data_IF_065503499849
#
_entry.id   IF_065503499849
#
_cell.length_a   1.000
_cell.length_b   1.000
_cell.length_c   1.000
_cell.angle_alpha   90.00
_cell.angle_beta   90.00
_cell.angle_gamma   90.00
#
_symmetry.space_group_name_H-M   'P 1'
#
loop_
_entity.id
_entity.type
_entity.pdbx_description
1 polymer ?
#
# COMPACT_ATOMS: atom_id res chain seq x y z
N UNK A 1 -6.52 -18.73 16.29
CA UNK A 1 -6.85 -18.70 14.57
C UNK A 1 -7.82 -17.80 14.23
N UNK A 2 -7.33 -16.34 14.35
CA UNK A 2 -8.37 -15.21 13.92
C UNK A 2 -8.20 -15.02 12.64
N UNK A 3 -9.47 -16.13 12.03
CA UNK A 3 -9.69 -15.74 10.58
C UNK A 3 -10.43 -14.39 10.05
N UNK A 4 -10.25 -14.37 8.77
CA UNK A 4 -10.59 -12.73 8.03
C UNK A 4 -11.99 -12.12 8.67
N UNK A 5 -12.78 -13.58 8.81
CA UNK A 5 -13.90 -13.33 9.13
C UNK A 5 -14.40 -12.62 10.37
N UNK A 6 -14.09 -13.12 11.79
CA UNK A 6 -13.78 -13.01 12.64
C UNK A 6 -13.51 -11.31 12.82
N UNK A 7 -12.54 -11.02 11.85
CA UNK A 7 -11.79 -9.49 11.75
C UNK A 7 -13.07 -8.92 11.10
N UNK A 8 -13.54 -9.11 10.59
CA UNK A 8 -14.53 -8.23 9.34
C UNK A 8 -15.75 -7.92 10.59
N UNK A 9 -16.17 -9.25 11.30
CA UNK A 9 -17.26 -8.82 12.01
C UNK A 9 -16.95 -7.77 13.17
N UNK A 10 -16.19 -7.68 13.66
CA UNK A 10 -15.62 -7.30 14.73
C UNK A 10 -15.25 -5.63 14.35
N UNK A 11 -15.24 -4.95 13.06
CA UNK A 11 -14.91 -3.71 12.49
C UNK A 11 -16.14 -3.37 11.88
N UNK A 12 -17.48 -4.10 11.83
CA UNK A 12 -18.50 -3.54 11.06
C UNK A 12 -19.42 -2.98 11.41
N UNK A 13 -18.83 -2.48 12.66
CA UNK A 13 -20.12 -1.14 13.13
C UNK A 13 -18.84 0.40 13.40
N UNK A 14 -17.54 0.43 13.13
CA UNK A 14 -16.49 1.11 12.93
C UNK A 14 -16.88 2.33 11.97
N UNK A 15 -16.92 3.66 11.79
CA UNK A 15 -17.07 4.95 11.43
C UNK A 15 -15.76 5.49 10.91
N UNK A 16 -16.06 6.71 12.35
CA UNK A 16 -14.73 7.44 12.62
C UNK A 16 -13.79 6.67 13.00
N UNK A 17 -13.63 5.36 13.07
CA UNK A 17 -12.50 4.51 13.77
C UNK A 17 -11.89 4.31 12.78
N UNK A 18 -12.25 4.28 11.49
CA UNK A 18 -11.50 4.17 9.98
C UNK A 18 -10.39 5.36 10.14
N UNK A 19 -10.74 6.46 10.11
CA UNK A 19 -9.88 7.86 10.21
C UNK A 19 -8.30 7.57 11.24
N UNK A 20 -8.15 7.15 12.00
CA UNK A 20 -7.09 6.13 12.48
C UNK A 20 -6.34 5.16 11.36
N UNK A 21 -6.77 4.56 10.59
CA UNK A 21 -5.99 3.24 10.04
C UNK A 21 -5.58 3.85 8.41
N UNK A 22 -4.15 3.60 8.55
CA UNK A 22 -3.27 3.81 7.76
C UNK A 22 -3.15 2.51 6.78
N UNK A 23 -3.98 2.21 5.64
CA UNK A 23 -3.94 1.09 4.78
C UNK A 23 -2.58 1.75 3.85
N UNK A 24 -1.87 0.53 3.58
CA UNK A 24 -1.06 0.29 1.85
C UNK A 24 -1.20 -0.95 1.45
N UNK A 25 -0.69 -0.62 0.08
CA UNK A 25 -0.73 -1.52 -1.21
C UNK A 25 0.47 -1.51 -2.58
N UNK A 26 0.97 -2.34 -2.49
CA UNK A 26 2.14 -2.01 -3.82
C UNK A 26 1.32 -2.51 -4.87
N UNK A 27 0.78 -1.79 -6.02
CA UNK A 27 0.03 -1.96 -6.98
C UNK A 27 1.11 -2.04 -8.25
N UNK A 28 1.25 -3.06 -9.03
CA UNK A 28 2.37 -3.56 -10.69
C UNK A 28 1.89 -2.91 -11.59
N UNK A 29 1.68 -1.89 -12.35
CA UNK A 29 0.99 -1.36 -13.74
C UNK A 29 2.07 -1.89 -14.65
N UNK A 30 1.82 -2.68 -15.48
CA UNK A 30 2.09 -2.94 -16.66
C UNK A 30 1.75 -1.81 -17.91
N UNK A 31 3.24 -1.07 -17.96
CA UNK A 31 2.65 0.00 -19.43
C UNK A 31 2.70 -0.36 -20.91
N UNK A 32 2.79 -1.90 -21.32
CA UNK A 32 2.59 -2.37 -22.52
C UNK A 32 1.96 -3.00 -22.87
N UNK A 33 0.88 -2.79 -23.59
CA UNK A 33 -0.23 -3.94 -23.86
C UNK A 33 0.27 -4.41 -25.03
N UNK A 34 -0.24 -5.98 -25.23
CA UNK A 34 0.63 -7.29 -25.84
C UNK A 34 -0.43 -7.75 -27.18
N UNK A 35 0.06 -8.23 -28.01
CA UNK A 35 -1.00 -8.92 -29.10
C UNK A 35 -0.47 -10.46 -29.10
N UNK A 36 0.45 -11.03 -28.17
CA UNK A 36 0.89 -12.41 -27.98
C UNK A 36 1.83 -12.73 -28.11
N UNK A 37 2.70 -12.28 -28.95
CA UNK A 37 3.85 -13.20 -29.52
C UNK A 37 5.37 -12.94 -29.17
N UNK A 38 5.69 -12.73 -28.08
CA UNK A 38 6.89 -12.59 -27.46
C UNK A 38 7.25 -12.78 -26.25
N UNK A 39 8.52 -12.77 -25.21
CA UNK A 39 8.69 -13.30 -23.97
C UNK A 39 9.40 -11.66 -24.01
N UNK A 40 8.63 -10.43 -23.70
CA UNK A 40 9.17 -9.27 -23.66
C UNK A 40 9.08 -8.75 -22.00
N UNK A 41 10.62 -8.57 -21.79
CA UNK A 41 11.09 -7.64 -20.25
C UNK A 41 9.71 -6.37 -20.40
N UNK A 42 8.62 -6.24 -20.03
CA UNK A 42 7.66 -5.17 -19.77
C UNK A 42 7.87 -4.34 -18.54
N UNK A 43 8.05 -2.84 -19.51
CA UNK A 43 7.98 -1.97 -18.30
C UNK A 43 7.34 -1.50 -17.42
N UNK A 44 7.10 -2.07 -16.34
CA UNK A 44 6.43 -1.95 -15.03
C UNK A 44 6.73 -1.00 -13.90
N UNK A 45 5.93 -0.41 -13.88
CA UNK A 45 5.98 0.77 -12.17
C UNK A 45 5.45 0.20 -11.18
N UNK A 46 5.75 0.06 -10.03
CA UNK A 46 5.11 -0.07 -8.85
C UNK A 46 4.65 1.57 -8.31
N UNK A 47 3.87 1.29 -7.77
CA UNK A 47 2.78 2.41 -7.47
C UNK A 47 2.75 1.86 -5.77
N UNK A 48 3.28 3.05 -4.62
CA UNK A 48 2.76 2.76 -3.38
C UNK A 48 1.56 3.88 -3.15
N UNK A 49 0.59 3.31 -2.04
CA UNK A 49 -0.28 4.70 -1.87
C UNK A 49 -1.03 3.98 -0.68
N UNK A 50 -0.62 4.77 0.35
CA UNK A 50 -1.71 4.68 1.36
C UNK A 50 -3.34 4.69 1.30
N UNK A 51 -3.96 4.73 1.83
CA UNK A 51 -5.47 4.82 1.79
C UNK A 51 -6.18 5.34 3.13
N UNK A 52 -7.05 6.84 3.33
CA UNK A 52 -7.09 7.25 4.23
C UNK A 52 -7.69 8.73 3.59
N UNK A 53 -7.87 9.76 4.36
CA UNK A 53 -8.31 11.16 3.49
C UNK A 53 -7.53 12.08 2.58
N UNK A 54 -6.44 11.83 2.42
CA UNK A 54 -5.36 12.44 1.60
C UNK A 54 -4.09 11.95 1.90
N UNK A 55 -3.61 10.34 1.40
CA UNK A 55 -2.31 9.96 1.18
C UNK A 55 -1.68 10.19 -0.22
N UNK A 56 -0.85 10.25 -0.35
CA UNK A 56 0.48 10.58 -1.70
C UNK A 56 0.53 9.13 -2.21
N UNK A 57 0.54 9.36 -3.61
CA UNK A 57 1.12 7.83 -4.13
C UNK A 57 2.19 8.51 -4.93
N UNK A 58 2.76 7.65 -4.67
CA UNK A 58 4.00 7.31 -4.99
C UNK A 58 4.62 6.04 -5.95
N UNK A 59 5.17 7.08 -7.16
CA UNK A 59 5.60 6.13 -8.39
C UNK A 59 6.83 5.73 -8.14
N UNK A 60 7.46 4.10 -7.91
CA UNK A 60 8.16 3.88 -7.70
C UNK A 60 9.00 3.40 -8.76
N UNK A 61 10.28 3.88 -8.84
CA UNK A 61 11.32 3.41 -10.03
C UNK A 61 12.16 2.16 -9.94
N UNK A 62 11.83 1.15 -11.10
CA UNK A 62 12.63 -0.29 -10.62
C UNK A 62 12.29 -1.09 -9.75
N UNK A 63 13.03 -2.24 -9.74
CA UNK A 63 12.80 -3.43 -9.03
C UNK A 63 12.72 -3.21 -7.22
N UNK A 64 11.72 -2.98 -6.96
CA UNK A 64 11.94 -2.84 -5.55
C UNK A 64 12.28 -3.97 -4.61
N UNK A 65 13.09 -3.57 -3.49
CA UNK A 65 13.43 -4.98 -2.09
C UNK A 65 13.13 -3.99 -1.00
N UNK A 66 13.44 -4.77 0.61
CA UNK A 66 13.13 -4.25 1.58
C UNK A 66 13.94 -3.17 1.93
N UNK A 67 15.16 -2.94 1.40
CA UNK A 67 15.53 -1.67 2.13
C UNK A 67 15.18 -0.58 1.02
N UNK A 68 14.71 -0.50 -0.04
CA UNK A 68 14.39 0.90 -0.78
C UNK A 68 12.98 0.57 -0.16
N UNK A 69 12.13 -0.41 0.07
CA UNK A 69 10.88 -0.21 0.53
C UNK A 69 10.83 0.87 2.16
N UNK A 70 12.03 0.58 2.90
CA UNK A 70 11.89 1.31 4.27
C UNK A 70 12.59 2.87 3.76
N UNK A 71 13.28 2.82 2.98
CA UNK A 71 13.94 4.18 2.66
C UNK A 71 13.37 5.22 1.62
N UNK A 72 12.72 4.98 0.80
CA UNK A 72 11.91 5.66 -0.52
C UNK A 72 10.71 5.42 -0.03
N UNK A 73 9.81 5.09 0.71
CA UNK A 73 8.45 4.74 0.59
C UNK A 73 7.84 4.47 2.54
N UNK A 74 8.53 4.02 3.15
CA UNK A 74 8.09 4.03 4.68
C UNK A 74 8.53 5.03 5.42
N UNK A 75 9.35 5.35 5.67
CA UNK A 75 10.40 6.66 6.12
C UNK A 75 10.03 8.23 5.61
N UNK A 76 10.30 8.24 4.21
CA UNK A 76 9.53 9.98 3.88
C UNK A 76 7.87 9.94 3.74
N UNK A 77 7.38 9.04 3.84
CA UNK A 77 5.99 9.20 3.37
C UNK A 77 4.81 8.51 4.41
N UNK A 78 4.91 7.03 4.64
CA UNK A 78 4.14 6.25 5.81
C UNK A 78 4.51 7.18 7.21
N UNK A 79 6.18 7.50 7.41
CA UNK A 79 6.28 8.08 8.89
C UNK A 79 5.64 9.46 9.18
N UNK A 80 5.69 10.39 8.36
CA UNK A 80 5.18 11.88 8.52
C UNK A 80 3.48 11.62 8.55
N UNK A 81 2.95 10.64 7.61
CA UNK A 81 1.17 10.14 7.79
C UNK A 81 0.79 9.90 8.97
N UNK A 82 1.55 8.83 9.30
CA UNK A 82 1.04 8.66 10.65
C UNK A 82 1.00 9.77 11.88
N UNK A 83 1.79 10.39 12.22
CA UNK A 83 2.41 11.42 12.87
C UNK A 83 1.15 12.38 13.25
N UNK A 84 0.59 12.31 11.83
CA UNK A 84 -1.00 13.15 11.69
C UNK A 84 -2.17 12.72 12.16
N UNK A 85 -1.55 11.45 12.46
CA UNK A 85 -3.18 10.67 13.07
C UNK A 85 -3.24 10.31 14.32
N UNK A 86 -4.32 10.49 15.42
CA UNK A 86 -4.54 9.89 16.20
C UNK A 86 -4.69 8.72 16.86
N UNK A 87 -3.59 7.52 17.57
CA UNK A 87 -3.63 6.32 17.04
C UNK A 87 -3.56 5.31 16.35
N UNK A 88 -2.47 5.58 15.48
CA UNK A 88 -2.18 5.15 14.29
C UNK A 88 -2.85 3.48 14.61
N UNK A 89 -3.44 2.99 13.37
CA UNK A 89 -3.39 1.20 13.19
C UNK A 89 -2.79 1.41 12.38
N UNK A 90 -1.46 0.84 11.54
CA UNK A 90 -0.91 0.42 10.55
C UNK A 90 -1.28 -0.81 10.08
N UNK A 91 -2.18 -0.81 8.61
CA UNK A 91 -2.58 -2.14 7.74
C UNK A 91 -1.44 -2.37 6.67
N UNK A 92 -0.68 -3.52 6.58
CA UNK A 92 -0.10 -3.53 5.02
C UNK A 92 -0.52 -5.13 4.81
N UNK A 93 -0.20 -5.35 3.39
CA UNK A 93 -0.40 -7.29 2.80
C UNK A 93 0.74 -8.10 3.64
N UNK A 94 0.54 -9.26 3.66
CA UNK A 94 1.38 -10.37 4.20
C UNK A 94 2.01 -10.83 3.37
N UNK A 95 2.83 -10.05 2.49
CA UNK A 95 3.60 -10.15 1.28
C UNK A 95 4.73 -11.14 1.81
#
# INVERSE_FOLDING_TARGET
MDDGFTWCRQRSLWDQEWNSIAFSDESRFCLDMHDGRARVRRRRVMVWGAYGSRSPLIFIRGNMNAQRYIHEVLEPHLLPYLDTLADPTFQQDNA
#
